data_IF_694501460090
#
_entry.id   IF_694501460090
#
_cell.length_a   1.000
_cell.length_b   1.000
_cell.length_c   1.000
_cell.angle_alpha   90.00
_cell.angle_beta   90.00
_cell.angle_gamma   90.00
#
_symmetry.space_group_name_H-M   'P 1'
#
loop_
_entity.id
_entity.type
_entity.pdbx_description
1 polymer ?
#
# COMPACT_ATOMS: atom_id res chain seq x y z
N UNK A 1 10.79 22.67 -48.30
CA UNK A 1 11.47 22.93 -47.22
C UNK A 1 10.96 22.52 -45.78
N UNK A 2 11.28 21.25 -45.41
CA UNK A 2 10.51 20.83 -44.14
C UNK A 2 10.95 20.94 -43.23
N UNK A 3 10.92 21.84 -42.20
CA UNK A 3 11.59 21.88 -41.06
C UNK A 3 11.99 20.79 -40.29
N UNK A 4 12.70 20.22 -40.47
CA UNK A 4 12.91 18.85 -39.26
C UNK A 4 13.70 19.59 -38.17
N UNK A 5 13.40 18.85 -37.10
CA UNK A 5 14.11 18.59 -36.08
C UNK A 5 13.12 19.75 -34.54
N UNK A 6 12.24 19.48 -34.38
CA UNK A 6 11.33 19.77 -33.03
C UNK A 6 12.46 18.25 -32.18
N UNK A 7 13.52 19.20 -31.28
CA UNK A 7 14.46 18.31 -30.60
C UNK A 7 13.75 17.29 -30.13
N UNK A 8 13.72 15.90 -30.10
CA UNK A 8 12.91 14.48 -29.72
C UNK A 8 12.93 15.00 -27.52
N UNK A 9 14.42 15.88 -27.65
CA UNK A 9 14.40 16.27 -26.16
C UNK A 9 13.87 17.55 -25.98
N UNK A 10 12.89 18.39 -25.68
CA UNK A 10 12.34 19.85 -25.36
C UNK A 10 12.62 19.79 -23.66
N UNK A 11 13.49 20.36 -23.19
CA UNK A 11 13.73 20.65 -21.79
C UNK A 11 12.38 21.42 -21.14
N UNK A 12 11.77 20.82 -20.48
CA UNK A 12 10.83 20.95 -19.56
C UNK A 12 10.80 21.66 -18.53
N UNK A 13 9.47 21.96 -17.79
CA UNK A 13 9.82 23.85 -16.94
C UNK A 13 10.47 23.38 -15.97
N UNK A 14 11.14 24.24 -15.35
CA UNK A 14 11.64 24.37 -14.17
C UNK A 14 11.12 23.81 -13.10
N UNK A 15 9.73 23.83 -12.56
CA UNK A 15 8.76 24.00 -11.59
C UNK A 15 7.78 22.95 -12.24
N UNK A 16 7.34 22.08 -11.72
CA UNK A 16 5.62 21.19 -11.84
C UNK A 16 5.64 20.75 -10.18
N UNK A 17 4.34 20.73 -9.94
CA UNK A 17 3.53 20.06 -9.11
C UNK A 17 2.66 19.27 -9.69
N UNK A 18 2.36 18.07 -9.02
CA UNK A 18 1.34 17.16 -9.74
C UNK A 18 0.68 16.66 -8.32
N UNK A 19 -1.11 16.68 -8.09
CA UNK A 19 -1.73 16.45 -6.92
C UNK A 19 -2.55 15.51 -7.74
N UNK A 20 -2.67 14.19 -6.83
CA UNK A 20 -3.85 13.79 -7.27
C UNK A 20 -3.90 12.09 -6.09
N UNK A 21 -5.04 11.46 -6.66
CA UNK A 21 -6.13 10.35 -5.91
C UNK A 21 -6.21 9.22 -6.36
N UNK A 22 -4.73 8.18 -5.60
CA UNK A 22 -4.66 6.80 -6.23
C UNK A 22 -5.92 6.22 -5.55
N UNK A 23 -6.07 4.97 -6.02
CA UNK A 23 -6.79 4.34 -5.84
C UNK A 23 -6.21 2.51 -6.60
N UNK A 24 -5.59 1.97 -5.35
CA UNK A 24 -4.92 0.65 -6.00
C UNK A 24 -5.53 -0.19 -5.17
N UNK A 25 -6.70 -1.38 -5.67
CA UNK A 25 -7.55 -2.20 -4.97
C UNK A 25 -6.54 -3.78 -5.59
N UNK A 26 -5.87 -4.09 -4.48
CA UNK A 26 -4.88 -5.28 -4.51
C UNK A 26 -5.22 -6.08 -3.72
N UNK A 27 -5.42 -7.26 -4.35
CA UNK A 27 -5.74 -8.57 -3.77
C UNK A 27 -4.31 -9.10 -3.10
N UNK A 28 -4.99 -9.89 -1.83
CA UNK A 28 -3.78 -10.46 -0.91
C UNK A 28 -3.33 -11.71 -1.46
N UNK A 29 -2.25 -12.28 -1.52
CA UNK A 29 -2.06 -13.54 -1.54
C UNK A 29 -0.71 -14.10 -0.61
N UNK A 30 -0.72 -14.90 0.50
CA UNK A 30 0.49 -15.36 1.13
C UNK A 30 0.33 -15.88 1.90
N UNK A 31 0.99 -16.43 2.39
CA UNK A 31 1.31 -16.86 3.98
C UNK A 31 1.34 -15.82 5.68
N UNK A 32 0.86 -16.11 6.70
CA UNK A 32 0.62 -14.83 7.79
C UNK A 32 0.74 -16.17 8.83
N UNK A 33 1.75 -16.24 9.46
CA UNK A 33 1.98 -16.96 10.85
C UNK A 33 2.39 -16.71 11.85
N UNK A 34 1.70 -16.98 12.95
CA UNK A 34 2.24 -16.82 14.83
C UNK A 34 2.34 -18.06 15.57
N UNK A 35 3.72 -17.61 15.78
CA UNK A 35 4.62 -18.72 16.98
C UNK A 35 3.89 -20.18 16.20
N UNK A 36 4.50 -20.54 14.84
CA UNK A 36 4.07 -21.43 14.14
C UNK A 36 3.00 -22.04 13.66
N UNK A 37 1.98 -20.89 14.01
CA UNK A 37 0.49 -21.49 13.51
C UNK A 37 0.56 -21.00 11.93
N UNK A 38 0.35 -21.13 11.03
CA UNK A 38 0.09 -20.64 9.55
C UNK A 38 -1.03 -20.92 8.91
N UNK A 39 -1.18 -19.63 8.25
CA UNK A 39 -2.43 -19.19 7.75
C UNK A 39 -2.65 -18.95 6.23
N UNK A 40 -2.43 -19.48 5.14
CA UNK A 40 -2.70 -18.97 3.99
C UNK A 40 -3.82 -18.07 3.67
N UNK A 41 -3.71 -16.80 2.94
CA UNK A 41 -4.33 -15.54 2.51
C UNK A 41 -4.18 -15.31 1.04
N UNK A 42 -5.90 -16.32 0.45
CA UNK A 42 -5.78 -15.88 -0.77
C UNK A 42 -7.25 -15.26 -0.96
N UNK A 43 -7.19 -13.88 -1.75
CA UNK A 43 -8.36 -12.86 -1.19
C UNK A 43 -7.75 -12.00 -2.64
N UNK A 44 -8.90 -12.18 -3.70
CA UNK A 44 -8.69 -11.73 -4.60
C UNK A 44 -9.05 -9.92 -4.71
N UNK A 45 -8.68 -9.53 -5.59
CA UNK A 45 -8.69 -8.22 -5.79
C UNK A 45 -10.47 -7.64 -5.53
N UNK A 46 -10.82 -8.41 -6.92
CA UNK A 46 -12.81 -8.63 -6.94
C UNK A 46 -13.74 -8.73 -5.81
N UNK A 47 -12.86 -9.62 -4.62
CA UNK A 47 -13.60 -10.56 -3.52
C UNK A 47 -13.46 -8.70 -2.75
N UNK A 48 -12.60 -8.06 -2.55
CA UNK A 48 -12.02 -7.11 -1.59
C UNK A 48 -12.68 -6.06 -1.81
N UNK A 49 -13.11 -5.53 -3.35
CA UNK A 49 -13.79 -4.30 -3.69
C UNK A 49 -15.08 -4.91 -3.42
N UNK A 50 -15.98 -6.16 -3.20
CA UNK A 50 -17.42 -6.26 -3.02
C UNK A 50 -17.40 -6.38 -1.16
N UNK A 51 -16.35 -6.26 -0.32
CA UNK A 51 -16.16 -5.88 0.96
C UNK A 51 -15.62 -4.60 1.78
N UNK A 52 -15.16 -4.05 0.50
CA UNK A 52 -15.17 -2.67 1.15
C UNK A 52 -16.61 -1.58 2.37
N UNK A 53 -15.83 -1.73 3.51
CA UNK A 53 -16.65 -1.03 4.39
C UNK A 53 -16.62 0.76 4.53
N UNK A 54 -15.27 1.07 3.82
CA UNK A 54 -15.42 2.75 3.69
C UNK A 54 -14.75 2.94 2.10
N UNK A 55 -15.29 4.32 1.66
CA UNK A 55 -14.69 4.55 0.68
C UNK A 55 -12.81 4.98 0.59
N UNK A 56 -12.22 4.34 -0.01
CA UNK A 56 -10.68 4.34 -0.06
C UNK A 56 -10.19 5.89 0.08
N UNK A 57 -9.32 6.17 1.12
CA UNK A 57 -8.84 7.73 1.07
C UNK A 57 -7.42 7.54 0.62
N UNK A 58 -7.24 8.30 -0.59
CA UNK A 58 -5.72 8.25 -0.75
C UNK A 58 -5.49 9.87 -1.66
N UNK A 59 -3.87 9.99 -1.68
CA UNK A 59 -3.45 11.46 -1.89
C UNK A 59 -2.15 10.96 -2.38
N UNK A 60 -1.71 11.81 -3.60
CA UNK A 60 -0.12 11.71 -4.13
C UNK A 60 -0.19 13.13 -4.20
N UNK A 61 1.16 13.66 -4.26
CA UNK A 61 2.19 14.81 -4.34
C UNK A 61 3.25 14.50 -4.74
N UNK A 62 2.99 15.06 -6.26
CA UNK A 62 4.89 15.22 -6.52
C UNK A 62 4.78 16.27 -7.19
N UNK A 63 6.22 17.27 -6.57
CA UNK A 63 6.90 18.17 -6.70
C UNK A 63 8.35 17.99 -7.47
N UNK A 64 8.22 18.48 -8.76
CA UNK A 64 9.70 18.03 -9.52
C UNK A 64 10.59 19.99 -9.48
N UNK A 65 11.66 19.88 -9.41
CA UNK A 65 12.32 21.42 -9.27
C UNK A 65 13.69 21.14 -10.24
N UNK A 66 13.63 21.18 -11.82
CA UNK A 66 15.04 21.17 -12.73
C UNK A 66 15.17 19.31 -12.78
N UNK A 67 15.87 18.81 -12.50
CA UNK A 67 16.27 17.31 -12.16
C UNK A 67 15.57 16.85 -10.92
N UNK A 68 15.12 17.12 -9.76
CA UNK A 68 15.17 16.86 -8.74
C UNK A 68 13.45 16.80 -8.35
N UNK A 69 12.91 15.46 -8.18
CA UNK A 69 11.81 14.87 -8.08
C UNK A 69 11.69 14.65 -6.48
N UNK A 70 10.39 14.82 -5.90
CA UNK A 70 9.95 14.67 -4.39
C UNK A 70 8.68 14.33 -4.64
N UNK A 71 8.12 12.76 -4.24
CA UNK A 71 6.84 12.47 -4.25
C UNK A 71 6.63 12.34 -2.99
N UNK A 72 5.46 11.86 -2.28
CA UNK A 72 4.41 11.50 -0.96
C UNK A 72 3.32 10.71 -1.75
N UNK A 73 3.26 9.58 -1.14
CA UNK A 73 2.10 9.07 -1.51
C UNK A 73 1.38 8.27 -0.55
N UNK A 74 0.09 8.37 0.02
CA UNK A 74 -0.40 7.89 0.84
C UNK A 74 -1.59 7.21 0.65
N UNK A 75 -2.52 6.02 0.98
CA UNK A 75 -3.29 5.32 1.05
C UNK A 75 -3.87 4.41 2.45
N UNK A 76 -5.28 5.10 2.42
CA UNK A 76 -5.56 3.92 3.20
C UNK A 76 -7.15 3.42 3.08
N UNK A 77 -7.25 1.80 3.59
CA UNK A 77 -7.80 0.81 2.77
C UNK A 77 -8.67 0.39 3.85
N UNK A 78 -9.96 0.25 4.16
CA UNK A 78 -11.08 -0.47 5.28
C UNK A 78 -11.85 -1.76 4.57
N UNK A 79 -11.34 -3.11 4.96
CA UNK A 79 -12.16 -4.28 4.16
C UNK A 79 -12.80 -5.07 5.46
N UNK A 80 -14.25 -5.47 5.28
CA UNK A 80 -14.85 -6.08 6.33
C UNK A 80 -15.61 -7.42 5.41
N UNK A 81 -15.64 -8.58 6.53
CA UNK A 81 -16.21 -9.65 5.56
C UNK A 81 -16.76 -10.76 6.62
N UNK A 82 -17.73 -10.86 6.34
CA UNK A 82 -18.33 -12.31 7.14
C UNK A 82 -18.25 -13.35 6.83
N UNK A 83 -18.21 -14.43 7.66
CA UNK A 83 -18.17 -16.14 7.14
C UNK A 83 -19.05 -16.57 8.02
N UNK A 84 -19.58 -17.56 7.75
CA UNK A 84 -20.88 -17.96 8.16
C UNK A 84 -19.56 -19.81 8.75
N UNK A 85 -19.50 -20.34 10.26
CA UNK A 85 -18.08 -20.88 10.45
C UNK A 85 -19.38 -22.44 10.19
N UNK A 86 -19.21 -23.61 9.82
CA UNK A 86 -19.86 -24.64 9.94
C UNK A 86 -19.26 -25.50 11.54
N UNK A 87 -20.36 -24.67 12.58
CA UNK A 87 -20.07 -25.08 13.90
C UNK A 87 -20.56 -25.16 14.68
N UNK A 88 -20.94 -25.92 15.86
CA UNK A 88 -22.19 -26.21 16.36
C UNK A 88 -21.83 -25.47 17.93
N UNK A 89 -20.86 -24.44 18.09
CA UNK A 89 -20.76 -23.60 18.78
C UNK A 89 -20.66 -22.25 18.47
N UNK A 90 -20.11 -21.53 17.47
CA UNK A 90 -19.89 -20.69 16.68
C UNK A 90 -20.16 -20.58 15.19
N UNK A 91 -21.30 -19.56 14.98
CA UNK A 91 -21.62 -19.53 13.38
C UNK A 91 -21.01 -18.38 12.57
N UNK A 92 -20.67 -17.48 13.02
CA UNK A 92 -20.24 -16.59 12.69
C UNK A 92 -18.99 -15.81 13.14
N UNK A 93 -18.07 -15.64 11.71
CA UNK A 93 -16.91 -15.20 12.08
C UNK A 93 -16.78 -13.50 11.20
N UNK A 94 -16.34 -12.39 12.15
CA UNK A 94 -16.35 -11.37 11.18
C UNK A 94 -14.66 -10.96 11.49
N UNK A 95 -14.36 -10.70 10.14
CA UNK A 95 -12.70 -10.40 9.87
C UNK A 95 -13.01 -8.97 9.65
N UNK A 96 -11.96 -7.70 9.86
CA UNK A 96 -12.16 -6.69 9.72
C UNK A 96 -10.20 -6.30 9.57
N UNK A 97 -10.25 -6.05 8.37
CA UNK A 97 -8.74 -5.33 7.88
C UNK A 97 -8.25 -4.43 7.46
N UNK A 98 -7.45 -3.40 8.16
CA UNK A 98 -7.24 -2.23 8.12
C UNK A 98 -5.47 -2.16 7.39
N UNK A 99 -5.69 -1.35 6.37
CA UNK A 99 -4.35 -1.16 5.66
C UNK A 99 -3.66 0.34 5.90
N UNK A 100 -2.78 0.68 6.23
CA UNK A 100 -2.45 2.08 5.70
C UNK A 100 -0.79 1.85 4.98
N UNK A 101 -0.87 2.66 3.73
CA UNK A 101 0.38 2.76 2.81
C UNK A 101 0.44 4.59 3.05
N UNK A 102 2.27 4.49 3.21
CA UNK A 102 2.57 5.76 3.25
C UNK A 102 4.31 5.53 2.51
N UNK A 103 4.23 6.28 1.55
CA UNK A 103 5.73 6.49 0.83
C UNK A 103 6.12 7.79 0.75
N UNK A 104 7.63 8.06 0.83
CA UNK A 104 8.07 9.30 0.97
C UNK A 104 9.37 8.99 0.04
N UNK A 105 9.75 9.36 -1.12
CA UNK A 105 10.86 9.80 -2.33
C UNK A 105 11.73 10.94 -2.68
N UNK A 106 12.87 10.83 -2.79
CA UNK A 106 13.34 11.49 -3.65
C UNK A 106 14.43 10.79 -4.59
N UNK A 107 14.21 11.69 -6.10
CA UNK A 107 14.61 11.03 -7.44
C UNK A 107 15.59 12.28 -7.68
N UNK A 108 16.17 11.77 -8.87
CA UNK A 108 16.91 12.13 -9.80
C UNK A 108 17.02 12.44 -11.40
N UNK A 109 16.17 12.83 -11.91
CA UNK A 109 16.42 12.43 -13.27
C UNK A 109 17.65 12.23 -13.99
N UNK A 110 17.78 11.32 -14.33
CA UNK A 110 18.91 10.95 -15.63
C UNK A 110 18.24 11.03 -16.79
N UNK A 111 17.48 11.07 -17.46
CA UNK A 111 17.26 11.47 -18.68
C UNK A 111 16.15 12.32 -18.23
N UNK A 112 15.80 13.46 -18.42
CA UNK A 112 15.06 14.79 -18.29
C UNK A 112 14.46 15.52 -20.05
N UNK A 113 13.68 15.04 -20.07
CA UNK A 113 12.94 15.38 -21.52
C UNK A 113 11.24 14.98 -21.51
N UNK A 114 10.97 16.47 -22.20
CA UNK A 114 9.33 16.04 -22.08
C UNK A 114 8.86 14.64 -22.52
N UNK A 115 9.53 13.94 -23.67
CA UNK A 115 8.69 13.09 -24.52
C UNK A 115 8.62 11.51 -23.38
N UNK A 116 10.48 11.88 -22.76
CA UNK A 116 10.99 11.00 -22.13
C UNK A 116 11.62 11.10 -20.69
N UNK A 117 11.56 10.52 -19.14
CA UNK A 117 12.39 10.77 -18.93
C UNK A 117 12.50 9.67 -17.69
N UNK A 118 13.51 9.45 -16.92
CA UNK A 118 14.44 8.43 -16.03
C UNK A 118 14.83 8.72 -15.12
N UNK A 119 13.92 8.41 -13.99
CA UNK A 119 14.34 8.89 -12.48
C UNK A 119 14.98 7.37 -11.81
N UNK A 120 15.82 7.75 -10.78
CA UNK A 120 16.19 7.35 -9.34
C UNK A 120 15.84 7.86 -8.75
N UNK A 121 15.55 6.63 -7.73
CA UNK A 121 15.04 7.42 -6.44
C UNK A 121 15.21 6.57 -5.10
N UNK A 122 15.72 7.17 -3.67
CA UNK A 122 15.18 6.31 -2.85
C UNK A 122 14.28 7.14 -1.63
N UNK A 123 13.68 6.37 -0.66
CA UNK A 123 12.89 6.72 0.32
C UNK A 123 12.80 6.25 1.67
N UNK A 124 11.31 6.20 1.52
CA UNK A 124 10.83 4.97 2.82
C UNK A 124 9.69 5.10 2.65
N UNK A 125 9.26 3.52 3.05
CA UNK A 125 7.12 3.05 2.97
C UNK A 125 7.35 3.20 4.16
N UNK A 126 6.31 3.48 4.45
CA UNK A 126 5.78 2.83 5.63
C UNK A 126 4.34 2.12 5.58
N UNK A 127 4.26 0.55 6.68
CA UNK A 127 3.05 0.20 5.79
C UNK A 127 2.67 0.16 7.48
N UNK A 128 1.43 0.24 7.74
CA UNK A 128 0.51 -0.11 8.78
C UNK A 128 -1.01 -1.39 8.37
N UNK A 129 -0.60 -2.58 9.38
CA UNK A 129 -1.64 -3.44 8.99
C UNK A 129 -2.36 -3.96 10.43
N UNK A 130 -3.66 -3.93 10.39
CA UNK A 130 -5.01 -4.30 11.30
C UNK A 130 -5.40 -5.24 11.29
N UNK A 131 -5.82 -6.01 11.85
CA UNK A 131 -6.37 -7.52 11.80
C UNK A 131 -7.67 -7.67 13.23
N UNK A 132 -8.51 -7.77 12.54
CA UNK A 132 -9.15 -7.77 13.56
C UNK A 132 -10.62 -8.94 13.46
N UNK A 133 -10.35 -10.21 14.33
CA UNK A 133 -11.55 -11.32 14.17
C UNK A 133 -12.34 -11.49 15.17
N UNK A 134 -13.97 -10.97 15.14
CA UNK A 134 -14.75 -11.44 16.11
C UNK A 134 -15.32 -12.87 15.84
N UNK A 135 -15.00 -13.68 16.35
CA UNK A 135 -16.06 -14.98 16.86
C UNK A 135 -17.52 -15.21 17.30
N UNK A 136 -18.36 -14.81 16.71
CA UNK A 136 -19.65 -14.71 17.12
C UNK A 136 -20.31 -16.66 17.57
N UNK A 137 -21.07 -16.50 18.76
CA UNK A 137 -21.86 -17.59 19.04
C UNK A 137 -23.26 -18.00 18.02
N UNK A 138 -23.72 -18.91 17.90
CA UNK A 138 -25.25 -19.22 17.14
C UNK A 138 -26.70 -18.54 17.80
N UNK A 139 -26.23 -18.57 19.19
CA UNK A 139 -27.48 -18.21 19.94
C UNK A 139 -28.53 -18.85 20.25
N UNK A 140 -27.67 -20.53 20.13
CA UNK A 140 -28.61 -21.52 20.10
C UNK A 140 -29.30 -21.49 21.90
N UNK A 141 -30.24 -21.74 22.16
CA UNK A 141 -30.29 -21.68 23.59
C UNK A 141 -30.07 -23.17 23.93
N UNK A 142 -29.99 -24.03 23.42
CA UNK A 142 -29.81 -25.17 23.86
C UNK A 142 -28.32 -25.36 24.21
N UNK A 143 -27.48 -24.43 23.75
CA UNK A 143 -26.10 -24.58 24.02
C UNK A 143 -25.63 -23.81 24.78
N UNK A 144 -26.60 -22.85 25.19
CA UNK A 144 -26.03 -21.92 26.75
C UNK A 144 -25.70 -22.39 27.57
N UNK A 145 -26.33 -23.32 28.39
CA UNK A 145 -26.19 -23.86 29.39
C UNK A 145 -24.79 -25.02 29.15
N UNK A 146 -24.78 -25.43 28.30
CA UNK A 146 -23.21 -26.24 27.91
C UNK A 146 -22.14 -25.58 28.10
N UNK A 147 -22.30 -23.71 27.60
CA UNK A 147 -21.28 -22.59 27.65
C UNK A 147 -21.41 -22.18 29.00
N UNK A 148 -22.06 -21.92 29.88
CA UNK A 148 -22.11 -21.62 31.25
C UNK A 148 -21.56 -22.83 31.72
N UNK A 149 -21.66 -23.95 31.73
CA UNK A 149 -21.06 -24.88 32.19
C UNK A 149 -19.39 -25.05 32.13
N UNK A 150 -19.10 -24.71 30.89
CA UNK A 150 -17.52 -24.92 30.18
C UNK A 150 -16.85 -23.32 30.29
N UNK A 151 -17.59 -22.35 30.80
CA UNK A 151 -17.20 -20.96 30.79
C UNK A 151 -16.47 -20.12 29.43
N UNK A 152 -17.57 -21.05 28.57
CA UNK A 152 -16.91 -20.71 27.08
C UNK A 152 -17.69 -19.13 26.88
N UNK A 153 -17.08 -18.36 26.86
CA UNK A 153 -17.45 -16.65 26.22
C UNK A 153 -18.27 -17.40 25.10
N UNK A 154 -19.18 -15.92 24.51
CA UNK A 154 -20.11 -15.78 23.61
C UNK A 154 -19.13 -15.09 22.28
N UNK A 155 -18.56 -14.68 22.96
CA UNK A 155 -17.99 -13.60 21.77
C UNK A 155 -16.57 -13.62 21.74
N UNK A 156 -15.98 -14.36 20.94
CA UNK A 156 -14.08 -14.11 21.03
C UNK A 156 -13.42 -12.88 20.05
N UNK A 157 -12.75 -11.84 20.42
CA UNK A 157 -12.36 -10.68 19.94
C UNK A 157 -10.74 -11.71 19.92
N UNK A 158 -10.21 -10.95 19.09
CA UNK A 158 -8.96 -11.21 18.52
C UNK A 158 -8.68 -9.95 17.67
N UNK A 159 -7.42 -9.10 18.22
CA UNK A 159 -7.16 -7.77 17.42
C UNK A 159 -5.70 -7.96 17.33
N UNK A 160 -4.87 -7.75 16.44
CA UNK A 160 -3.52 -7.17 16.56
C UNK A 160 -3.13 -6.35 15.34
N UNK A 161 -2.33 -5.64 15.61
CA UNK A 161 -1.33 -4.58 14.56
C UNK A 161 -0.23 -4.73 14.32
N UNK A 162 0.64 -4.67 13.16
CA UNK A 162 1.57 -4.35 12.85
C UNK A 162 1.88 -3.19 11.87
N UNK A 163 3.38 -2.62 12.05
CA UNK A 163 3.46 -1.68 11.31
C UNK A 163 5.24 -1.37 11.40
N UNK A 164 5.63 -1.26 10.15
CA UNK A 164 6.96 -1.26 9.72
C UNK A 164 7.21 0.08 9.10
N UNK A 165 8.65 0.00 8.92
CA UNK A 165 9.17 1.08 8.02
C UNK A 165 10.25 0.39 7.20
N UNK A 166 10.16 0.26 5.47
CA UNK A 166 11.60 0.04 4.47
C UNK A 166 12.23 1.32 4.12
N UNK A 167 13.38 1.68 4.04
CA UNK A 167 13.96 1.58 2.99
C UNK A 167 13.78 1.53 1.84
N UNK A 168 13.94 2.31 0.80
CA UNK A 168 13.43 2.07 -0.26
C UNK A 168 14.56 2.61 -1.49
N UNK A 169 14.87 2.16 -2.69
CA UNK A 169 16.08 2.46 -3.51
C UNK A 169 15.13 1.85 -5.03
N UNK A 170 14.88 2.77 -5.83
CA UNK A 170 14.29 2.09 -7.25
C UNK A 170 14.44 3.04 -8.30
N UNK A 171 14.06 2.81 -9.16
CA UNK A 171 13.71 3.83 -10.57
C UNK A 171 12.43 3.82 -11.30
N UNK A 172 12.14 4.92 -12.15
CA UNK A 172 11.07 5.24 -12.50
C UNK A 172 11.37 5.55 -14.08
N UNK A 173 10.52 5.16 -14.90
CA UNK A 173 10.44 5.50 -16.20
C UNK A 173 9.24 5.87 -16.68
N UNK A 174 8.77 7.10 -17.82
CA UNK A 174 8.39 7.50 -17.98
C UNK A 174 8.52 7.44 -20.01
N UNK A 175 7.30 7.36 -20.61
CA UNK A 175 7.98 7.50 -22.18
C UNK A 175 6.35 7.93 -23.03
N UNK A 176 6.72 8.81 -23.83
CA UNK A 176 5.51 9.32 -24.92
C UNK A 176 5.19 8.38 -25.71
N UNK A 177 4.42 7.66 -25.82
CA UNK A 177 4.01 6.95 -26.82
C UNK A 177 3.02 7.93 -27.79
N UNK A 178 1.98 8.87 -27.47
CA UNK A 178 1.15 9.66 -28.15
C UNK A 178 0.97 11.19 -27.77
N UNK A 179 0.90 11.99 -28.74
CA UNK A 179 0.38 13.20 -28.31
C UNK A 179 -0.19 13.63 -26.87
N UNK A 180 -1.35 12.99 -25.99
CA UNK A 180 -1.64 12.82 -24.50
C UNK A 180 -1.50 11.26 -24.05
N UNK A 181 -0.84 10.27 -24.49
CA UNK A 181 -0.46 9.26 -23.74
C UNK A 181 0.88 8.90 -23.39
N UNK A 182 1.12 8.69 -22.34
CA UNK A 182 2.47 8.31 -21.82
C UNK A 182 2.48 6.45 -21.62
N UNK A 183 3.26 6.04 -21.57
CA UNK A 183 3.48 4.83 -21.00
C UNK A 183 4.49 5.18 -19.61
N UNK A 184 4.17 4.14 -18.90
CA UNK A 184 5.22 4.48 -17.52
C UNK A 184 5.38 3.31 -17.20
N UNK A 185 6.33 2.81 -16.33
CA UNK A 185 6.85 1.73 -15.04
C UNK A 185 7.96 2.20 -14.15
N UNK A 186 7.47 1.80 -13.43
CA UNK A 186 8.26 1.78 -11.83
C UNK A 186 9.16 0.55 -11.11
N UNK A 187 10.00 0.40 -10.41
CA UNK A 187 10.44 -0.77 -9.69
C UNK A 187 11.42 -0.16 -8.51
N UNK A 188 10.80 -0.69 -7.45
CA UNK A 188 11.77 -0.51 -6.39
C UNK A 188 11.77 -1.86 -5.36
N UNK A 189 13.26 -1.69 -4.72
CA UNK A 189 13.73 -3.00 -3.77
C UNK A 189 13.73 -2.17 -2.49
N UNK A 190 13.35 -2.90 -1.31
CA UNK A 190 12.92 -2.77 0.12
C UNK A 190 13.71 -3.36 1.00
N UNK A 191 13.54 -3.03 2.25
CA UNK A 191 13.43 -3.76 3.63
C UNK A 191 14.98 -3.50 4.11
N UNK A 192 15.74 -4.54 3.37
CA UNK A 192 16.99 -4.56 3.79
C UNK A 192 17.49 -5.18 5.70
N UNK A 193 16.75 -5.55 5.77
CA UNK A 193 16.90 -5.88 7.54
C UNK A 193 17.16 -4.53 8.03
N UNK A 194 16.76 -3.45 7.63
CA UNK A 194 17.54 -2.22 8.01
C UNK A 194 16.66 -1.54 9.86
N UNK A 195 16.84 -2.66 10.30
CA UNK A 195 16.54 -2.05 12.06
C UNK A 195 16.84 -0.88 12.41
N UNK A 196 16.48 0.04 12.83
CA UNK A 196 16.57 1.68 13.37
C UNK A 196 16.43 1.39 15.10
N UNK A 197 17.22 1.52 15.60
CA UNK A 197 17.11 1.92 17.23
C UNK A 197 16.93 3.42 17.06
N UNK A 198 15.20 4.03 16.82
CA UNK A 198 15.23 5.45 16.80
C UNK A 198 14.26 5.45 17.72
N UNK A 199 14.70 6.27 18.98
CA UNK A 199 13.48 6.79 19.99
C UNK A 199 13.16 8.01 19.54
N UNK A 200 11.84 7.99 18.37
CA UNK A 200 11.10 9.18 18.76
C UNK A 200 10.25 9.66 19.99
N UNK A 201 10.62 10.64 20.53
CA UNK A 201 9.87 10.92 21.73
C UNK A 201 8.67 12.29 21.17
N UNK A 202 7.26 11.50 20.58
CA UNK A 202 6.79 12.16 20.58
C UNK A 202 5.78 13.06 22.03
N UNK A 203 5.63 14.18 22.43
CA UNK A 203 5.36 15.08 23.68
C UNK A 203 4.07 15.32 23.15
N UNK A 204 2.74 14.80 23.21
CA UNK A 204 1.10 15.16 23.14
C UNK A 204 0.63 15.09 24.76
N UNK A 205 0.04 15.82 25.08
CA UNK A 205 -0.79 16.02 26.08
C UNK A 205 -0.61 15.68 27.30
N UNK A 206 0.67 15.53 27.48
CA UNK A 206 1.20 14.84 28.83
C UNK A 206 1.48 13.30 28.74
N UNK A 207 1.59 12.60 27.33
CA UNK A 207 1.69 11.19 26.84
C UNK A 207 3.06 11.49 26.61
N UNK A 208 4.03 10.45 27.07
CA UNK A 208 5.30 10.15 25.83
C UNK A 208 5.07 9.25 25.34
N UNK A 209 5.01 9.28 24.45
CA UNK A 209 5.38 8.15 23.25
C UNK A 209 6.75 7.73 22.80
N UNK A 210 7.33 6.72 23.50
CA UNK A 210 8.62 6.28 23.70
C UNK A 210 8.56 4.96 22.59
N UNK A 211 8.65 5.25 21.04
CA UNK A 211 9.04 3.91 20.20
C UNK A 211 10.38 3.32 20.30
N UNK A 212 10.42 2.42 21.16
CA UNK A 212 12.00 2.46 21.30
C UNK A 212 12.52 1.11 19.86
N UNK A 213 11.87 0.92 18.76
CA UNK A 213 12.54 0.42 18.06
C UNK A 213 11.72 0.55 16.20
N UNK A 214 12.50 0.64 15.22
CA UNK A 214 11.45 0.90 14.02
C UNK A 214 11.73 -0.44 13.37
N UNK A 215 11.31 -1.79 12.93
CA UNK A 215 11.19 -2.82 12.28
C UNK A 215 11.14 -2.35 10.37
N UNK A 216 11.83 -3.03 10.30
CA UNK A 216 12.05 -3.39 8.80
C UNK A 216 11.55 -4.76 7.81
N UNK A 217 11.22 -4.82 6.50
CA UNK A 217 11.32 -6.16 5.93
C UNK A 217 12.48 -7.01 6.37
N UNK A 218 12.45 -8.10 6.00
CA UNK A 218 14.09 -8.31 5.61
C UNK A 218 14.06 -8.37 3.88
N UNK A 219 12.65 -8.33 3.21
CA UNK A 219 12.47 -8.21 1.61
C UNK A 219 11.59 -7.35 1.46
N UNK A 220 11.37 -6.57 0.81
CA UNK A 220 10.44 -5.76 -0.10
C UNK A 220 10.87 -5.65 -1.38
N UNK A 221 9.51 -5.50 -2.16
CA UNK A 221 9.96 -5.30 -3.71
C UNK A 221 8.87 -5.17 -4.38
N UNK A 222 8.69 -3.59 -5.01
CA UNK A 222 7.40 -3.40 -5.71
C UNK A 222 7.68 -3.04 -7.44
N UNK A 223 6.62 -3.58 -7.79
CA UNK A 223 6.63 -3.22 -9.79
C UNK A 223 5.14 -2.88 -10.05
N UNK A 224 4.95 -1.41 -11.12
CA UNK A 224 4.26 -1.03 -10.89
C UNK A 224 4.21 -0.13 -12.28
N UNK A 225 3.45 -0.88 -13.91
CA UNK A 225 3.50 -0.25 -15.09
C UNK A 225 2.10 0.18 -15.53
N UNK A 226 1.55 0.69 -16.60
CA UNK A 226 0.40 1.43 -17.28
C UNK A 226 0.64 2.21 -18.09
N UNK A 227 -0.39 3.15 -18.54
CA UNK A 227 -0.66 4.21 -19.08
C UNK A 227 -1.04 5.74 -18.00
N UNK A 228 -0.69 6.78 -18.86
CA UNK A 228 -1.13 7.90 -18.44
C UNK A 228 -1.80 9.04 -19.09
N UNK A 229 -2.77 8.80 -18.98
CA UNK A 229 -3.29 10.15 -20.17
C UNK A 229 -3.73 11.54 -19.91
N UNK A 230 -3.11 12.24 -20.65
CA UNK A 230 -3.00 13.78 -20.40
C UNK A 230 -4.41 14.37 -20.80
N UNK A 231 -5.81 14.61 -20.00
CA UNK A 231 -6.99 14.45 -20.38
C UNK A 231 -7.19 15.92 -20.95
N UNK A 232 -7.11 17.10 -20.39
CA UNK A 232 -6.36 18.44 -20.64
C UNK A 232 -5.35 18.94 -20.30
N UNK A 233 -4.98 19.95 -20.10
CA UNK A 233 -3.99 20.93 -20.36
C UNK A 233 -3.34 20.90 -18.14
N UNK A 234 -4.08 20.90 -17.67
CA UNK A 234 -4.24 20.09 -16.05
C UNK A 234 -4.27 19.20 -15.84
N UNK A 235 -5.67 18.23 -16.51
CA UNK A 235 -6.06 16.89 -16.02
C UNK A 235 -5.43 15.98 -16.63
N UNK A 236 -4.76 15.00 -15.77
CA UNK A 236 -4.53 13.85 -16.09
C UNK A 236 -4.95 12.12 -15.33
N UNK A 237 -5.00 11.27 -16.33
CA UNK A 237 -5.39 10.00 -15.88
C UNK A 237 -4.57 9.04 -15.71
N UNK A 238 -3.81 8.26 -14.59
CA UNK A 238 -3.28 7.05 -14.82
C UNK A 238 -3.77 5.64 -14.31
N UNK A 239 -3.41 5.12 -15.16
CA UNK A 239 -4.08 3.15 -14.37
C UNK A 239 -3.30 2.08 -15.37
N UNK A 240 -2.88 0.98 -14.47
CA UNK A 240 -2.07 -0.16 -14.87
C UNK A 240 -2.24 -0.91 -13.66
N UNK A 241 -1.47 -1.87 -13.57
CA UNK A 241 -1.20 -2.63 -12.72
C UNK A 241 0.05 -2.53 -11.58
N UNK A 242 -0.30 -2.61 -10.53
CA UNK A 242 1.04 -2.80 -8.94
C UNK A 242 1.01 -4.00 -8.28
N UNK A 243 2.07 -4.20 -8.41
CA UNK A 243 2.38 -5.54 -7.54
C UNK A 243 3.37 -5.07 -6.47
N UNK A 244 3.43 -5.54 -5.64
CA UNK A 244 3.98 -5.31 -4.20
C UNK A 244 4.41 -6.62 -2.97
N UNK A 245 5.34 -6.90 -3.03
CA UNK A 245 5.66 -8.44 -2.53
C UNK A 245 6.78 -7.84 -1.18
N UNK A 246 6.04 -8.53 0.06
CA UNK A 246 7.17 -8.20 1.74
C UNK A 246 7.35 -9.34 1.92
N UNK A 247 8.62 -9.52 2.67
CA UNK A 247 8.64 -10.73 3.75
C UNK A 247 8.91 -10.17 5.15
N UNK A 248 8.34 -10.53 6.40
CA UNK A 248 8.61 -9.97 7.16
C UNK A 248 8.61 -11.22 8.48
N UNK A 249 9.90 -11.21 9.25
CA UNK A 249 10.07 -12.27 10.36
C UNK A 249 10.28 -11.67 11.21
N UNK A 250 9.46 -11.38 12.53
CA UNK A 250 10.09 -11.27 13.61
C UNK A 250 8.95 -11.49 14.84
N UNK A 251 9.73 -12.08 15.91
CA UNK A 251 9.50 -12.17 17.12
C UNK A 251 8.36 -13.41 17.28
N UNK A 252 8.47 -14.15 16.40
CA UNK A 252 7.75 -15.85 15.62
C UNK A 252 6.49 -15.56 15.20
N UNK A 253 6.49 -13.86 14.20
CA UNK A 253 5.38 -14.01 13.46
C UNK A 253 5.90 -13.83 12.18
N UNK A 254 5.61 -13.99 10.98
CA UNK A 254 6.37 -14.65 9.63
C UNK A 254 4.89 -14.31 8.97
N UNK A 255 4.96 -13.07 7.77
CA UNK A 255 3.97 -12.63 7.34
C UNK A 255 4.79 -12.52 5.78
N UNK A 256 4.48 -13.46 4.57
CA UNK A 256 5.18 -13.34 3.34
C UNK A 256 3.85 -13.08 2.48
N UNK A 257 3.68 -11.78 2.18
CA UNK A 257 2.69 -11.95 1.23
C UNK A 257 2.79 -10.88 -0.08
N UNK A 258 2.17 -11.39 -0.76
CA UNK A 258 2.12 -9.79 -2.25
C UNK A 258 0.51 -9.61 -2.45
N UNK A 259 1.05 -8.18 -2.66
CA UNK A 259 -0.27 -7.76 -3.43
C UNK A 259 -0.17 -7.30 -4.42
N UNK A 260 -1.49 -7.62 -5.36
CA UNK A 260 -1.32 -7.89 -6.72
C UNK A 260 -2.42 -7.36 -7.52
N UNK A 261 -2.56 -6.09 -7.99
CA UNK A 261 -3.80 -5.47 -8.46
C UNK A 261 -4.33 -4.48 -9.32
N UNK A 262 -5.01 -3.46 -10.30
CA UNK A 262 -5.23 -2.93 -10.98
C UNK A 262 -4.77 -1.18 -10.05
N UNK A 263 -4.73 -0.54 -10.47
CA UNK A 263 -4.69 0.70 -10.18
C UNK A 263 -5.29 1.47 -10.58
N UNK A 264 -5.81 3.03 -10.29
CA UNK A 264 -6.29 3.95 -10.93
C UNK A 264 -5.91 5.53 -9.99
N UNK A 265 -5.12 6.19 -10.75
CA UNK A 265 -5.23 7.54 -10.00
C UNK A 265 -5.60 9.01 -11.11
N UNK A 266 -6.34 9.83 -10.87
CA UNK A 266 -6.70 10.81 -11.29
C UNK A 266 -6.01 12.00 -10.35
N UNK A 267 -5.13 13.24 -11.12
CA UNK A 267 -4.81 14.29 -10.32
C UNK A 267 -4.71 15.40 -11.70
N UNK A 268 -4.50 17.08 -10.67
CA UNK A 268 -4.03 17.73 -11.08
C UNK A 268 -2.69 18.59 -11.68
N UNK A 269 -2.63 19.14 -12.65
CA UNK A 269 -0.84 19.86 -12.76
C UNK A 269 -0.90 21.18 -12.63
N UNK A 270 -0.05 21.85 -11.84
CA UNK A 270 0.11 23.35 -11.76
C UNK A 270 1.15 23.58 -12.12
#
# INVERSE_FOLDING_TARGET
>A
MVPLEKSWCETPPLWEIRIGAPAWLAGISGDSGVKGVEANADVSFDTLLHHLTHFPVALSINARYRRWEFWVDGQYIEVGTSATLPGLLFTNANVHIKNALAEGFIGYRLINCNNAHLTLFAGARWTYLEGDLSIIDNGDARLVRLRELLGIRRRLDFSDSIDWVDPVIGMRGRLRIWKATKIFAEGDVGGFNANADTAFALHREGRTIVRESVDSTDWSYQLAGGLEFQLTRNIWLQTGWRYMKYDFQKNGFTDTNALNGPFLQAGVNF
#
